data_IF_448028510499
#
_entry.id   IF_448028510499
#
_cell.length_a   1.000
_cell.length_b   1.000
_cell.length_c   1.000
_cell.angle_alpha   90.00
_cell.angle_beta   90.00
_cell.angle_gamma   90.00
#
_symmetry.space_group_name_H-M   'P 1'
#
loop_
_entity.id
_entity.type
_entity.pdbx_description
1 polymer ?
#
# COMPACT_ATOMS: atom_id res chain seq x y z
N UNK A 1 -49.98 19.73 44.82
CA UNK A 1 -49.67 19.69 44.21
C UNK A 1 -49.94 20.09 42.73
N UNK A 2 -49.59 21.24 42.31
CA UNK A 2 -49.94 22.40 41.16
C UNK A 2 -49.71 21.63 39.60
N UNK A 3 -50.53 21.30 38.86
CA UNK A 3 -50.68 21.29 37.97
C UNK A 3 -49.96 22.19 36.57
N UNK A 4 -49.31 22.09 35.48
CA UNK A 4 -48.76 22.70 34.88
C UNK A 4 -50.06 23.18 33.91
N UNK A 5 -50.05 24.93 33.69
CA UNK A 5 -50.68 25.61 32.74
C UNK A 5 -50.71 25.31 31.75
N UNK A 6 -51.57 24.80 30.81
CA UNK A 6 -51.42 24.49 29.43
C UNK A 6 -52.60 25.10 28.52
N UNK A 7 -52.88 24.85 27.20
CA UNK A 7 -53.63 25.78 26.93
C UNK A 7 -54.70 24.62 26.91
N UNK A 8 -56.08 25.05 27.81
CA UNK A 8 -56.88 24.24 28.01
C UNK A 8 -57.42 23.77 26.24
N UNK A 9 -57.62 24.78 25.56
CA UNK A 9 -58.47 23.86 24.05
C UNK A 9 -57.78 22.89 23.50
N UNK A 10 -56.20 23.05 23.50
CA UNK A 10 -55.57 22.65 23.33
C UNK A 10 -55.68 21.11 23.24
N UNK A 11 -55.78 20.96 24.60
CA UNK A 11 -55.99 19.61 25.57
C UNK A 11 -57.17 18.84 24.89
N UNK A 12 -58.55 19.94 25.26
CA UNK A 12 -59.69 18.99 24.64
C UNK A 12 -59.95 18.85 23.66
N UNK A 13 -59.12 19.24 22.38
CA UNK A 13 -58.34 18.69 20.65
C UNK A 13 -58.28 17.43 21.14
N UNK A 14 -56.51 17.21 21.83
CA UNK A 14 -55.87 16.08 22.03
C UNK A 14 -56.53 15.05 22.56
N UNK A 15 -57.92 15.05 23.98
CA UNK A 15 -58.48 14.24 24.58
C UNK A 15 -60.00 13.98 23.23
N UNK A 16 -60.30 14.36 22.54
CA UNK A 16 -61.08 14.30 21.48
C UNK A 16 -60.73 13.46 20.33
N UNK A 17 -58.98 13.47 20.22
CA UNK A 17 -58.24 12.26 19.64
C UNK A 17 -58.29 11.31 20.43
N UNK A 18 -58.45 10.93 21.48
CA UNK A 18 -58.35 10.15 22.34
C UNK A 18 -56.87 9.52 22.91
N UNK A 19 -55.99 10.75 23.08
CA UNK A 19 -55.09 10.78 23.76
C UNK A 19 -55.26 11.08 25.03
N UNK A 20 -54.76 10.24 26.12
CA UNK A 20 -54.72 10.64 27.80
C UNK A 20 -54.43 11.63 27.99
N UNK A 21 -54.95 12.48 28.84
CA UNK A 21 -54.95 14.17 29.41
C UNK A 21 -53.67 13.90 29.80
N UNK A 22 -52.93 13.25 30.70
CA UNK A 22 -51.56 13.37 31.68
C UNK A 22 -50.68 13.52 30.45
N UNK A 23 -51.03 12.72 29.21
CA UNK A 23 -49.90 12.86 27.78
C UNK A 23 -50.05 13.46 27.13
N UNK A 24 -51.20 14.38 26.83
CA UNK A 24 -51.75 15.70 26.20
C UNK A 24 -50.98 17.00 26.68
N UNK A 25 -50.83 17.00 28.04
CA UNK A 25 -50.51 18.30 29.13
C UNK A 25 -48.85 17.84 28.84
N UNK A 26 -48.22 16.66 28.88
CA UNK A 26 -46.86 16.81 29.08
C UNK A 26 -45.73 16.98 27.56
N UNK A 27 -47.03 16.95 26.62
CA UNK A 27 -46.54 17.14 24.82
C UNK A 27 -46.70 18.48 25.45
N UNK A 28 -47.61 18.95 25.33
CA UNK A 28 -47.97 20.86 25.21
C UNK A 28 -47.00 21.34 26.10
N UNK A 29 -46.53 20.90 26.80
CA UNK A 29 -45.33 21.16 28.31
C UNK A 29 -44.58 21.50 27.23
N UNK A 30 -43.46 20.44 26.58
CA UNK A 30 -42.50 20.19 25.88
C UNK A 30 -42.36 20.49 24.60
N UNK A 31 -43.31 20.98 23.86
CA UNK A 31 -43.48 21.64 22.49
C UNK A 31 -44.09 22.96 22.50
N UNK A 32 -44.23 23.22 23.82
CA UNK A 32 -43.78 24.57 23.83
C UNK A 32 -45.30 25.80 23.76
N UNK A 33 -46.39 24.83 23.83
CA UNK A 33 -48.01 25.47 23.41
C UNK A 33 -47.65 25.87 22.39
N UNK A 34 -47.60 25.80 21.28
CA UNK A 34 -47.11 26.33 19.86
C UNK A 34 -48.45 25.95 18.66
N UNK A 35 -49.15 24.89 19.01
CA UNK A 35 -49.82 24.27 17.85
C UNK A 35 -50.16 22.24 18.30
N UNK A 36 -50.89 21.93 17.63
CA UNK A 36 -51.56 21.04 18.08
C UNK A 36 -50.94 19.79 17.25
N UNK A 37 -50.45 19.79 16.33
CA UNK A 37 -49.66 19.00 15.46
C UNK A 37 -47.68 19.02 16.41
N UNK A 38 -47.53 19.86 16.56
CA UNK A 38 -46.52 20.13 17.18
C UNK A 38 -46.10 19.06 18.66
N UNK A 39 -47.38 19.20 19.49
CA UNK A 39 -47.56 18.05 20.65
C UNK A 39 -48.30 16.99 19.95
N UNK A 40 -48.29 16.40 18.88
CA UNK A 40 -48.43 15.39 18.11
C UNK A 40 -47.29 14.72 17.81
N UNK A 41 -46.74 15.29 17.14
CA UNK A 41 -45.16 15.01 17.20
C UNK A 41 -44.74 14.45 18.04
N UNK A 42 -43.94 15.28 19.09
CA UNK A 42 -43.31 15.05 19.99
C UNK A 42 -43.93 13.81 20.72
N UNK A 43 -45.50 13.53 20.74
CA UNK A 43 -45.88 12.21 21.54
C UNK A 43 -45.34 10.83 20.60
N UNK A 44 -46.01 11.29 19.40
CA UNK A 44 -45.13 10.15 18.65
C UNK A 44 -43.67 9.73 18.97
N UNK A 45 -42.32 11.08 19.20
CA UNK A 45 -40.98 10.60 19.04
C UNK A 45 -40.74 10.14 20.70
N UNK A 46 -41.94 9.82 21.23
CA UNK A 46 -41.81 9.59 23.05
C UNK A 46 -42.34 8.63 23.57
N UNK A 47 -43.32 7.74 22.32
CA UNK A 47 -44.66 6.63 22.17
C UNK A 47 -43.78 5.78 23.55
N UNK A 48 -42.58 5.41 22.87
CA UNK A 48 -41.82 4.60 23.78
C UNK A 48 -41.03 4.62 25.68
N UNK A 49 -41.84 5.87 26.06
CA UNK A 49 -41.26 6.63 27.47
C UNK A 49 -41.80 5.49 28.29
N UNK A 50 -41.12 4.99 29.23
CA UNK A 50 -42.20 4.53 30.38
C UNK A 50 -43.19 5.84 31.07
N UNK A 51 -42.22 6.50 31.51
CA UNK A 51 -43.18 7.49 31.91
C UNK A 51 -43.83 8.54 31.28
N UNK A 52 -44.17 8.64 30.01
CA UNK A 52 -45.28 9.12 29.03
C UNK A 52 -46.40 9.56 29.80
N UNK A 53 -46.79 9.32 30.41
CA UNK A 53 -48.24 9.27 31.43
C UNK A 53 -47.98 9.78 32.56
N UNK A 54 -46.84 10.32 32.78
CA UNK A 54 -46.43 10.95 34.32
C UNK A 54 -46.98 11.84 33.63
N UNK A 55 -47.55 13.10 35.21
CA UNK A 55 -47.78 14.36 34.92
C UNK A 55 -46.72 14.75 35.53
N UNK A 56 -45.86 15.98 34.45
CA UNK A 56 -44.70 16.57 35.13
C UNK A 56 -44.66 17.54 35.86
N UNK A 57 -44.21 17.70 37.48
CA UNK A 57 -44.30 18.38 38.33
C UNK A 57 -43.12 19.75 38.63
N UNK A 58 -43.20 20.44 37.60
CA UNK A 58 -42.99 21.67 37.82
C UNK A 58 -43.35 22.98 36.95
N UNK A 59 -43.53 23.77 37.98
CA UNK A 59 -44.03 25.22 37.53
C UNK A 59 -43.05 26.11 36.59
N UNK A 60 -43.50 25.80 35.48
CA UNK A 60 -42.95 26.95 34.18
C UNK A 60 -44.06 27.45 33.43
N UNK A 61 -44.62 29.04 34.58
CA UNK A 61 -45.49 29.71 33.28
C UNK A 61 -45.00 30.16 32.06
N UNK A 62 -45.85 29.15 30.65
CA UNK A 62 -45.51 30.01 29.71
C UNK A 62 -46.49 30.99 29.10
N UNK A 63 -46.01 31.67 29.68
CA UNK A 63 -47.33 33.25 29.15
C UNK A 63 -47.77 33.35 27.68
N UNK A 64 -48.78 32.33 27.59
CA UNK A 64 -49.35 32.58 25.81
C UNK A 64 -50.15 34.20 25.73
N UNK A 65 -49.30 35.12 25.68
CA UNK A 65 -50.36 36.42 25.39
C UNK A 65 -49.75 36.41 23.88
N UNK A 66 -51.06 36.00 23.57
CA UNK A 66 -51.01 36.43 21.91
C UNK A 66 -50.80 37.56 21.05
N UNK A 67 -49.60 38.42 21.18
CA UNK A 67 -49.34 39.96 20.85
C UNK A 67 -49.95 39.88 19.36
N UNK A 68 -50.57 41.36 19.34
CA UNK A 68 -51.41 41.61 17.41
C UNK A 68 -50.11 41.14 16.45
N UNK A 69 -50.36 40.38 15.60
CA UNK A 69 -49.32 40.20 14.31
C UNK A 69 -49.41 41.71 13.94
N UNK A 70 -47.55 42.52 13.85
CA UNK A 70 -47.95 43.80 13.17
C UNK A 70 -48.49 43.31 11.68
N UNK A 71 -48.89 44.50 10.94
CA UNK A 71 -49.52 44.33 9.96
C UNK A 71 -48.05 44.14 8.84
N UNK A 72 -47.88 43.83 8.16
CA UNK A 72 -47.07 43.40 7.21
C UNK A 72 -47.09 44.55 5.84
N UNK A 73 -45.83 45.34 5.84
CA UNK A 73 -46.31 46.59 4.90
C UNK A 73 -46.45 45.83 3.42
N UNK A 74 -46.73 47.10 2.59
CA UNK A 74 -46.55 46.26 1.33
C UNK A 74 -45.01 45.99 0.98
N UNK A 75 -44.59 47.37 1.33
CA UNK A 75 -43.01 47.44 1.19
C UNK A 75 -41.82 46.32 1.52
N UNK A 76 -42.22 45.59 2.91
CA UNK A 76 -41.73 44.76 3.47
C UNK A 76 -41.66 43.31 2.24
N UNK A 77 -43.39 43.35 1.81
CA UNK A 77 -43.14 42.36 1.03
C UNK A 77 -42.36 42.30 -0.09
N UNK A 78 -42.57 43.17 -0.75
CA UNK A 78 -41.36 43.50 -2.06
C UNK A 78 -40.01 43.41 -1.88
N UNK A 79 -39.98 43.75 -0.51
CA UNK A 79 -37.96 43.71 -0.78
C UNK A 79 -37.65 42.15 -0.08
N UNK A 80 -39.12 41.70 0.72
CA UNK A 80 -38.53 40.24 0.91
C UNK A 80 -38.53 39.23 -0.39
N UNK A 81 -39.78 39.64 -1.34
CA UNK A 81 -39.41 38.94 -2.82
C UNK A 81 -38.35 39.17 -3.29
N UNK A 82 -38.14 40.64 -3.30
CA UNK A 82 -36.78 40.98 -4.26
C UNK A 82 -35.21 40.14 -3.81
N UNK A 83 -35.55 39.84 -2.16
CA UNK A 83 -34.23 38.93 -1.47
C UNK A 83 -34.30 37.62 -2.27
N UNK A 84 -35.72 37.08 -2.38
CA UNK A 84 -35.83 36.06 -2.74
C UNK A 84 -35.68 35.58 -3.85
N UNK A 85 -35.59 36.45 -4.98
CA UNK A 85 -35.09 36.68 -6.35
C UNK A 85 -33.97 36.60 -6.67
N UNK A 86 -33.36 37.16 -5.91
CA UNK A 86 -31.76 37.75 -5.36
C UNK A 86 -31.08 36.13 -5.61
N UNK A 87 -31.57 35.77 -4.50
CA UNK A 87 -31.01 34.38 -3.87
C UNK A 87 -31.19 32.71 -4.89
N UNK A 88 -32.44 33.21 -6.05
CA UNK A 88 -32.81 32.18 -6.90
C UNK A 88 -31.47 32.74 -7.94
N UNK A 89 -31.54 33.64 -8.52
CA UNK A 89 -30.44 33.94 -9.65
C UNK A 89 -29.12 33.74 -9.23
N UNK A 90 -28.90 33.97 -7.69
CA UNK A 90 -27.47 33.61 -7.43
C UNK A 90 -27.24 31.75 -7.09
N UNK A 91 -28.27 31.23 -6.71
CA UNK A 91 -28.08 29.72 -6.77
C UNK A 91 -28.27 29.22 -8.22
N UNK A 92 -28.74 29.72 -9.22
CA UNK A 92 -28.78 29.59 -10.65
C UNK A 92 -27.50 29.75 -11.31
N UNK A 93 -27.23 31.17 -11.17
CA UNK A 93 -25.34 31.12 -11.37
C UNK A 93 -24.36 30.05 -11.07
N UNK A 94 -24.59 29.93 -9.80
CA UNK A 94 -23.34 28.80 -8.96
C UNK A 94 -23.82 27.90 -9.46
N UNK A 95 -24.83 27.15 -9.89
CA UNK A 95 -25.21 25.77 -10.35
C UNK A 95 -24.62 25.87 -11.73
N UNK A 96 -24.75 26.52 -12.58
CA UNK A 96 -24.11 26.83 -13.97
C UNK A 96 -22.50 26.95 -13.86
N UNK A 97 -22.37 27.19 -12.76
CA UNK A 97 -20.78 27.76 -13.04
C UNK A 97 -20.44 26.12 -11.93
N UNK A 98 -20.66 25.24 -11.58
CA UNK A 98 -20.73 24.28 -11.18
C UNK A 98 -20.64 23.04 -12.33
N UNK A 99 -21.66 23.44 -13.02
CA UNK A 99 -22.06 22.56 -13.89
C UNK A 99 -20.64 22.44 -15.21
N UNK A 100 -19.98 23.70 -15.53
CA UNK A 100 -19.10 23.82 -16.07
C UNK A 100 -18.02 23.53 -15.94
N UNK A 101 -17.79 23.54 -14.40
CA UNK A 101 -17.00 22.68 -13.93
C UNK A 101 -16.52 21.29 -14.06
N UNK A 102 -17.52 20.75 -13.29
CA UNK A 102 -17.91 19.22 -13.72
C UNK A 102 -17.47 18.90 -15.14
N UNK A 103 -17.78 19.51 -16.24
CA UNK A 103 -17.59 19.26 -17.43
C UNK A 103 -16.40 19.43 -18.59
N UNK A 104 -15.44 20.56 -17.75
CA UNK A 104 -14.69 20.68 -17.97
C UNK A 104 -13.41 19.65 -16.79
N UNK A 105 -13.96 19.08 -16.15
CA UNK A 105 -13.09 17.58 -15.38
C UNK A 105 -13.55 16.55 -15.95
N UNK A 106 -14.64 16.71 -16.74
CA UNK A 106 -14.73 15.29 -17.53
C UNK A 106 -13.68 15.31 -18.85
N UNK A 107 -13.82 16.60 -19.48
CA UNK A 107 -12.30 16.56 -20.75
C UNK A 107 -11.40 16.58 -20.34
N UNK A 108 -11.01 17.24 -18.89
CA UNK A 108 -9.42 17.23 -18.73
C UNK A 108 -9.03 15.73 -18.20
N UNK A 109 -10.19 15.02 -17.23
CA UNK A 109 -9.64 13.33 -16.85
C UNK A 109 -9.77 12.55 -18.28
N UNK A 110 -10.62 12.99 -19.78
CA UNK A 110 -10.35 12.56 -21.14
C UNK A 110 -9.01 12.41 -21.81
N UNK A 111 -8.97 13.45 -21.28
CA UNK A 111 -7.31 13.91 -21.98
C UNK A 111 -6.37 13.40 -21.07
N UNK A 112 -6.00 13.74 -20.30
CA UNK A 112 -5.10 12.91 -19.10
C UNK A 112 -5.14 11.36 -19.42
N UNK A 113 -6.27 10.19 -19.41
CA UNK A 113 -6.47 9.10 -19.58
C UNK A 113 -5.33 8.54 -21.20
N UNK A 114 -5.90 9.79 -22.05
CA UNK A 114 -5.34 9.65 -23.09
C UNK A 114 -4.08 10.06 -23.40
N UNK A 115 -3.36 10.76 -22.66
CA UNK A 115 -2.21 11.50 -22.41
C UNK A 115 -0.99 10.36 -21.77
N UNK A 116 -1.35 9.44 -20.72
CA UNK A 116 -1.09 8.92 -20.04
C UNK A 116 -0.91 7.26 -20.79
N UNK A 117 -2.30 6.95 -21.42
CA UNK A 117 -2.22 5.73 -22.67
C UNK A 117 -0.55 6.20 -23.81
N UNK A 118 -0.44 7.35 -24.23
CA UNK A 118 0.41 7.34 -24.87
C UNK A 118 1.84 7.55 -24.48
N UNK A 119 2.31 7.72 -22.92
CA UNK A 119 3.56 7.71 -22.41
C UNK A 119 3.61 6.09 -21.85
N UNK A 120 2.56 5.40 -21.80
CA UNK A 120 2.74 3.58 -21.91
C UNK A 120 2.80 3.24 -23.05
N UNK A 121 2.42 3.47 -23.98
CA UNK A 121 3.20 3.05 -25.17
C UNK A 121 4.46 3.40 -25.50
N UNK A 122 4.78 3.96 -25.16
CA UNK A 122 6.33 4.72 -25.37
C UNK A 122 6.63 3.93 -24.78
N UNK A 123 7.07 3.85 -23.54
CA UNK A 123 7.49 3.02 -22.70
C UNK A 123 7.66 1.39 -23.06
N UNK A 124 6.67 1.18 -23.38
CA UNK A 124 6.19 -0.05 -23.90
C UNK A 124 7.43 -0.61 -25.23
N UNK A 125 7.60 0.36 -26.03
CA UNK A 125 8.22 0.79 -27.46
C UNK A 125 10.03 0.75 -26.62
N UNK A 126 9.88 1.38 -25.77
CA UNK A 126 11.69 1.90 -25.25
C UNK A 126 11.97 0.56 -24.64
N UNK A 127 10.87 -0.13 -24.02
CA UNK A 127 11.69 -1.43 -23.28
C UNK A 127 11.85 -2.86 -24.66
N UNK A 128 11.08 -2.90 -25.59
CA UNK A 128 11.17 -3.71 -26.59
C UNK A 128 12.56 -3.54 -27.19
N UNK A 129 12.48 -2.24 -27.79
CA UNK A 129 14.10 -2.03 -28.35
C UNK A 129 14.96 -2.14 -27.53
N UNK A 130 15.32 -1.86 -26.21
CA UNK A 130 16.35 -2.24 -25.07
C UNK A 130 16.42 -3.87 -24.77
N UNK A 131 15.24 -4.34 -24.85
CA UNK A 131 15.58 -5.76 -25.40
C UNK A 131 15.86 -6.71 -26.43
N UNK A 132 15.62 -6.10 -27.47
CA UNK A 132 16.26 -6.02 -28.98
C UNK A 132 17.98 -5.47 -28.66
N UNK A 133 18.38 -4.79 -28.44
CA UNK A 133 19.47 -4.12 -28.63
C UNK A 133 20.16 -4.89 -27.74
N UNK A 134 20.01 -5.12 -26.69
CA UNK A 134 20.80 -6.52 -25.40
C UNK A 134 20.75 -7.54 -26.32
N UNK A 135 19.61 -7.97 -26.55
CA UNK A 135 19.91 -9.71 -27.45
C UNK A 135 21.25 -9.90 -28.26
N UNK A 136 21.08 -8.26 -29.45
CA UNK A 136 21.94 -8.51 -30.20
C UNK A 136 22.86 -7.99 -29.65
N UNK A 137 23.31 -7.18 -29.06
CA UNK A 137 24.73 -7.38 -28.17
C UNK A 137 25.38 -8.67 -27.65
N UNK A 138 24.21 -9.63 -26.96
CA UNK A 138 24.95 -10.64 -26.73
C UNK A 138 25.37 -11.63 -27.27
N UNK A 139 24.34 -11.61 -28.28
CA UNK A 139 24.44 -12.82 -29.53
C UNK A 139 25.92 -12.23 -30.33
N UNK A 140 26.48 -10.84 -30.14
CA UNK A 140 27.78 -10.59 -30.94
C UNK A 140 28.95 -10.88 -29.53
N UNK A 141 28.73 -10.78 -28.49
CA UNK A 141 29.67 -11.12 -27.39
C UNK A 141 29.92 -12.50 -27.74
N UNK A 142 28.78 -13.18 -27.55
CA UNK A 142 29.05 -15.04 -28.12
C UNK A 142 29.39 -15.74 -29.12
N UNK A 143 29.06 -14.23 -30.61
CA UNK A 143 30.02 -14.93 -31.71
C UNK A 143 31.53 -14.55 -31.55
N UNK A 144 31.81 -13.26 -30.75
CA UNK A 144 33.13 -12.79 -30.57
C UNK A 144 34.10 -13.97 -30.00
N UNK A 145 33.30 -14.54 -29.04
CA UNK A 145 33.88 -15.65 -28.04
C UNK A 145 34.66 -17.30 -28.74
N UNK A 146 33.16 -17.00 -29.66
CA UNK A 146 33.55 -18.39 -30.18
C UNK A 146 35.20 -18.37 -31.75
N UNK A 147 34.74 -17.05 -31.94
CA UNK A 147 35.56 -16.89 -33.16
C UNK A 147 36.94 -17.02 -32.41
N UNK A 148 37.81 -16.29 -30.77
CA UNK A 148 38.69 -16.35 -30.38
C UNK A 148 38.94 -17.77 -29.61
N UNK A 149 37.88 -18.38 -29.39
CA UNK A 149 38.40 -20.18 -28.86
C UNK A 149 38.71 -20.48 -30.32
N UNK A 150 37.99 -20.74 -31.70
CA UNK A 150 38.35 -20.86 -33.11
C UNK A 150 40.28 -20.70 -33.36
N UNK A 151 40.53 -19.04 -32.79
CA UNK A 151 41.77 -18.84 -33.28
C UNK A 151 42.56 -19.37 -32.09
N UNK A 152 42.16 -19.92 -31.34
CA UNK A 152 43.10 -20.51 -29.92
C UNK A 152 43.24 -21.97 -29.96
N UNK A 153 42.30 -22.31 -31.16
CA UNK A 153 42.35 -24.08 -31.53
C UNK A 153 42.97 -23.55 -32.77
N UNK A 154 43.33 -23.14 -33.29
CA UNK A 154 43.94 -23.21 -34.73
C UNK A 154 45.57 -22.79 -34.49
N UNK A 155 45.73 -22.08 -33.50
CA UNK A 155 46.94 -21.91 -32.52
C UNK A 155 47.41 -23.28 -31.98
N UNK A 156 46.93 -23.94 -31.45
CA UNK A 156 47.33 -25.18 -30.44
C UNK A 156 47.21 -26.26 -31.71
N UNK A 157 46.51 -26.47 -32.57
CA UNK A 157 46.47 -27.25 -33.52
C UNK A 157 48.15 -26.70 -34.50
N UNK A 158 48.07 -25.85 -34.56
CA UNK A 158 49.58 -25.50 -35.19
C UNK A 158 51.02 -25.75 -34.54
N UNK A 159 50.66 -25.24 -33.74
CA UNK A 159 51.68 -25.51 -32.12
C UNK A 159 51.52 -27.15 -32.39
N UNK A 160 50.95 -28.20 -32.33
CA UNK A 160 51.11 -29.70 -32.23
C UNK A 160 51.68 -30.27 -33.61
N UNK A 161 51.43 -30.09 -34.53
CA UNK A 161 51.14 -30.36 -35.88
C UNK A 161 52.96 -29.82 -36.33
N UNK A 162 54.12 -29.06 -35.09
CA UNK A 162 55.09 -28.79 -35.54
C UNK A 162 55.37 -27.59 -37.11
N UNK A 163 54.53 -27.08 -37.40
CA UNK A 163 54.54 -25.92 -38.73
C UNK A 163 55.59 -25.02 -38.16
N UNK A 164 56.69 -24.26 -39.01
CA UNK A 164 57.08 -23.30 -38.80
C UNK A 164 56.48 -22.07 -38.46
N UNK A 165 56.59 -21.36 -37.38
CA UNK A 165 55.98 -19.99 -37.71
C UNK A 165 57.27 -18.89 -38.34
N UNK A 166 56.62 -18.61 -39.52
CA UNK A 166 57.08 -17.55 -40.61
C UNK A 166 57.26 -16.26 -40.30
N UNK A 167 58.08 -15.45 -39.71
CA UNK A 167 58.86 -15.07 -39.15
C UNK A 167 58.54 -13.14 -39.42
N UNK A 168 57.86 -12.08 -38.69
CA UNK A 168 58.41 -11.08 -38.86
C UNK A 168 58.56 -10.17 -37.29
N UNK A 169 59.88 -10.77 -36.62
CA UNK A 169 60.21 -9.65 -35.90
C UNK A 169 59.73 -9.20 -34.77
N UNK A 170 60.45 -9.13 -33.75
CA UNK A 170 60.92 -9.12 -32.43
C UNK A 170 60.61 -8.54 -31.33
N UNK A 171 59.89 -8.57 -30.24
CA UNK A 171 61.52 -8.36 -28.65
C UNK A 171 60.94 -9.63 -28.14
N UNK A 172 62.71 -9.63 -27.57
CA UNK A 172 63.10 -10.21 -26.34
C UNK A 172 62.21 -10.75 -25.45
N UNK A 173 62.90 -12.08 -24.57
CA UNK A 173 62.95 -12.01 -23.41
C UNK A 173 61.90 -11.65 -21.84
N UNK A 174 61.45 -13.06 -20.71
CA UNK A 174 61.64 -13.80 -20.48
C UNK A 174 60.55 -14.75 -20.27
N UNK A 175 60.45 -16.02 -19.82
CA UNK A 175 59.40 -16.74 -19.46
C UNK A 175 58.78 -15.95 -18.27
N UNK A 176 57.28 -15.38 -18.90
CA UNK A 176 56.12 -14.97 -18.30
C UNK A 176 56.09 -16.56 -17.65
N UNK A 177 55.97 -16.65 -16.18
CA UNK A 177 55.53 -17.70 -15.45
C UNK A 177 53.86 -17.32 -15.65
N UNK A 178 53.23 -17.85 -15.86
CA UNK A 178 51.89 -17.11 -15.73
C UNK A 178 51.19 -17.81 -14.18
N UNK A 179 51.20 -17.01 -13.70
CA UNK A 179 51.04 -16.76 -12.42
C UNK A 179 49.55 -16.92 -12.76
N UNK A 180 48.88 -17.75 -12.93
CA UNK A 180 47.66 -17.54 -12.54
C UNK A 180 47.33 -17.23 -11.24
N UNK A 181 47.55 -15.89 -11.21
CA UNK A 181 46.69 -14.77 -10.30
C UNK A 181 44.83 -15.35 -10.84
N UNK A 182 44.42 -16.16 -10.84
CA UNK A 182 43.00 -16.34 -10.59
C UNK A 182 43.24 -16.19 -9.26
N UNK A 183 42.40 -14.38 -9.09
CA UNK A 183 42.38 -14.30 -7.87
C UNK A 183 41.18 -15.29 -7.44
N UNK A 184 40.90 -16.34 -6.84
CA UNK A 184 40.23 -17.32 -6.42
C UNK A 184 39.11 -16.44 -5.69
N UNK A 185 37.87 -15.93 -6.35
CA UNK A 185 36.68 -16.13 -4.92
C UNK A 185 36.45 -16.48 -3.60
N UNK A 186 36.77 -16.11 -2.52
CA UNK A 186 37.17 -16.68 -1.28
C UNK A 186 36.00 -18.15 -0.85
N UNK A 187 37.01 -19.08 -1.38
CA UNK A 187 36.27 -20.59 -1.04
C UNK A 187 35.14 -20.51 -0.36
N UNK A 188 34.96 -19.62 0.43
CA UNK A 188 33.97 -19.08 1.92
C UNK A 188 32.81 -18.66 1.14
N UNK A 189 33.10 -17.92 0.46
CA UNK A 189 31.52 -17.19 -0.22
C UNK A 189 30.91 -18.45 -1.26
N UNK A 190 31.69 -19.28 -1.64
CA UNK A 190 31.27 -20.53 -2.58
C UNK A 190 30.11 -20.93 -1.25
N UNK A 191 30.97 -21.74 -0.25
CA UNK A 191 30.56 -22.63 0.17
C UNK A 191 29.31 -22.32 1.44
N UNK A 192 29.24 -20.96 1.58
CA UNK A 192 28.24 -19.77 2.33
C UNK A 192 26.63 -20.03 1.29
N UNK A 193 27.04 -19.59 -0.14
CA UNK A 193 26.18 -19.63 -1.14
C UNK A 193 25.22 -20.86 -1.38
N UNK A 194 26.12 -22.05 -0.94
CA UNK A 194 25.75 -23.29 -1.03
C UNK A 194 24.50 -23.85 0.31
N UNK A 195 25.38 -23.41 0.82
CA UNK A 195 24.18 -23.01 3.15
C UNK A 195 22.78 -22.45 2.80
N UNK A 196 23.35 -21.29 2.00
CA UNK A 196 21.98 -20.20 1.75
C UNK A 196 21.19 -21.40 1.05
N UNK A 197 21.38 -22.04 0.06
CA UNK A 197 21.05 -23.01 -1.42
C UNK A 197 20.11 -23.60 0.08
N UNK A 198 20.78 -24.31 0.55
CA UNK A 198 20.13 -25.59 1.50
C UNK A 198 19.49 -24.98 2.24
N UNK A 199 19.71 -23.93 3.15
CA UNK A 199 18.41 -23.45 3.96
C UNK A 199 17.29 -23.37 3.07
N UNK A 200 16.96 -22.61 2.01
CA UNK A 200 15.87 -22.39 1.60
C UNK A 200 15.30 -23.50 0.86
N UNK A 201 15.99 -24.54 0.90
CA UNK A 201 15.94 -26.11 0.02
C UNK A 201 14.87 -26.94 1.23
N UNK A 202 15.42 -26.73 2.49
CA UNK A 202 14.96 -27.43 3.70
C UNK A 202 13.87 -26.78 4.13
N UNK A 203 13.92 -25.39 3.97
CA UNK A 203 12.18 -24.05 4.49
C UNK A 203 11.68 -25.01 3.11
N UNK A 204 11.57 -25.62 2.11
CA UNK A 204 10.04 -25.68 0.89
C UNK A 204 10.48 -26.74 1.28
N UNK A 205 11.18 -28.16 1.61
CA UNK A 205 10.90 -29.28 1.85
C UNK A 205 9.62 -29.73 2.92
N UNK A 206 10.21 -28.90 4.05
CA UNK A 206 9.51 -28.89 5.69
C UNK A 206 7.68 -28.49 5.78
N UNK A 207 7.91 -27.68 4.67
CA UNK A 207 6.65 -26.55 4.26
C UNK A 207 5.99 -27.49 3.09
N UNK A 208 5.97 -28.23 2.56
CA UNK A 208 4.95 -28.93 1.49
C UNK A 208 3.47 -28.79 1.80
N UNK A 209 3.23 -27.79 0.65
CA UNK A 209 1.73 -27.08 0.22
C UNK A 209 1.51 -26.22 0.59
N UNK A 210 2.49 -25.14 1.74
CA UNK A 210 2.43 -23.88 2.55
C UNK A 210 3.23 -23.04 1.13
N UNK A 211 2.99 -23.32 -0.19
CA UNK A 211 3.86 -22.30 -1.11
C UNK A 211 3.48 -20.74 -0.91
N UNK A 212 2.66 -20.60 -0.70
CA UNK A 212 2.32 -19.22 -0.99
C UNK A 212 2.91 -18.58 0.71
N UNK A 213 2.67 -19.27 1.37
CA UNK A 213 4.14 -18.53 2.84
C UNK A 213 4.95 -18.51 2.40
N UNK A 214 5.48 -19.76 1.94
CA UNK A 214 7.34 -19.85 1.62
C UNK A 214 7.27 -18.26 0.81
N UNK A 215 6.30 -18.16 -0.06
CA UNK A 215 6.60 -17.32 -0.39
C UNK A 215 6.68 -15.94 -0.78
N UNK A 216 5.73 -15.91 0.58
CA UNK A 216 5.72 -14.05 1.62
C UNK A 216 7.32 -14.11 2.20
N UNK A 217 7.63 -15.59 2.81
CA UNK A 217 9.00 -15.12 3.51
C UNK A 217 10.17 -14.93 2.53
N UNK A 218 10.14 -15.58 1.62
CA UNK A 218 10.97 -15.18 0.58
C UNK A 218 11.15 -13.83 0.31
N UNK A 219 10.39 -13.54 -0.06
CA UNK A 219 9.85 -12.11 -0.40
C UNK A 219 10.14 -11.09 0.70
N UNK A 220 9.89 -11.39 1.85
CA UNK A 220 10.35 -10.83 3.21
C UNK A 220 12.01 -10.52 3.52
N UNK A 221 12.44 -11.85 3.24
CA UNK A 221 14.08 -12.05 3.30
C UNK A 221 14.47 -11.21 2.30
N UNK A 222 14.30 -11.31 0.94
CA UNK A 222 14.75 -10.28 -0.43
C UNK A 222 14.14 -8.80 -0.03
N UNK A 223 13.30 -8.46 0.77
CA UNK A 223 13.58 -7.02 1.00
C UNK A 223 14.53 -6.61 2.53
N UNK A 224 14.74 -7.28 3.34
CA UNK A 224 15.73 -7.23 4.35
C UNK A 224 16.97 -7.01 3.85
N UNK A 225 17.47 -8.51 2.64
CA UNK A 225 18.93 -8.29 2.41
C UNK A 225 19.16 -7.09 1.06
N UNK A 226 18.09 -6.86 0.14
CA UNK A 226 17.77 -5.76 -0.45
C UNK A 226 18.15 -4.37 -0.20
N UNK A 227 17.69 -4.12 1.04
CA UNK A 227 17.62 -2.81 1.80
C UNK A 227 18.79 -2.65 2.14
N UNK A 228 19.83 -3.75 2.45
CA UNK A 228 20.81 -3.56 3.01
C UNK A 228 21.97 -3.58 1.68
N UNK A 229 21.42 -4.68 0.73
CA UNK A 229 22.62 -3.89 -0.57
C UNK A 229 22.68 -2.35 -0.96
N UNK A 230 21.49 -2.07 -0.43
CA UNK A 230 20.93 -0.27 -1.68
C UNK A 230 21.51 0.01 -0.16
N UNK A 231 21.23 0.37 0.57
CA UNK A 231 22.03 1.76 2.00
C UNK A 231 22.18 0.58 2.97
N UNK A 232 23.83 0.02 2.52
CA UNK A 232 24.56 -0.84 3.54
C UNK A 232 25.13 -0.26 5.10
N UNK A 233 25.32 1.43 4.58
CA UNK A 233 25.52 2.68 5.71
C UNK A 233 24.25 2.75 6.83
N UNK A 234 23.15 2.55 6.68
CA UNK A 234 22.18 3.20 6.84
C UNK A 234 21.35 1.94 7.94
N UNK A 235 21.92 2.15 10.06
CA UNK A 235 21.60 1.34 10.69
C UNK A 235 20.22 0.59 10.56
N UNK A 236 18.98 1.34 10.37
CA UNK A 236 17.87 0.85 10.39
C UNK A 236 17.21 0.14 9.69
N UNK A 237 18.11 -0.58 8.81
CA UNK A 237 18.14 -1.47 7.57
C UNK A 237 18.66 -2.64 8.02
N UNK A 238 19.82 -2.48 8.64
CA UNK A 238 20.66 -3.42 9.23
C UNK A 238 19.80 -3.94 11.12
N UNK A 239 18.85 -3.50 11.37
CA UNK A 239 17.99 -4.17 12.65
C UNK A 239 16.82 -4.37 12.40
N UNK A 240 16.58 -5.80 12.55
CA UNK A 240 15.41 -6.20 12.95
C UNK A 240 14.80 -6.54 13.76
N UNK A 241 13.67 -6.90 14.33
CA UNK A 241 12.81 -6.60 15.61
C UNK A 241 12.16 -8.41 15.37
N UNK A 242 12.27 -9.06 16.12
CA UNK A 242 11.74 -10.23 16.92
C UNK A 242 10.82 -10.22 16.58
N UNK A 243 10.37 -9.21 18.17
CA UNK A 243 9.11 -9.26 18.54
C UNK A 243 7.99 -8.78 17.43
N UNK A 244 7.96 -8.11 16.42
CA UNK A 244 7.45 -7.58 15.59
C UNK A 244 6.12 -8.87 14.98
N UNK A 245 5.30 -8.93 14.86
CA UNK A 245 4.14 -10.18 13.95
C UNK A 245 3.93 -10.26 12.64
N UNK A 246 4.18 -9.04 11.92
CA UNK A 246 4.67 -9.35 10.49
C UNK A 246 6.14 -10.35 10.21
N UNK A 247 7.38 -9.81 11.62
CA UNK A 247 8.62 -10.62 11.18
C UNK A 247 7.94 -12.13 11.06
N UNK A 248 7.53 -12.56 12.51
CA UNK A 248 6.88 -13.65 13.24
C UNK A 248 6.04 -14.52 11.67
N UNK A 249 5.36 -13.66 11.58
CA UNK A 249 4.14 -14.87 10.44
C UNK A 249 4.89 -15.08 9.66
N UNK A 250 5.46 -14.02 9.42
CA UNK A 250 6.28 -14.40 7.72
C UNK A 250 7.98 -15.10 7.62
N UNK A 251 9.03 -15.07 8.33
CA UNK A 251 9.51 -15.57 8.37
C UNK A 251 10.50 -16.12 9.94
N UNK A 252 10.06 -15.54 11.09
CA UNK A 252 10.52 -15.79 12.33
C UNK A 252 9.52 -17.43 12.90
N UNK A 253 8.47 -17.79 12.40
CA UNK A 253 7.92 -18.66 12.69
C UNK A 253 8.29 -19.93 11.72
N UNK A 254 8.95 -19.69 10.87
CA UNK A 254 9.67 -20.56 9.57
C UNK A 254 11.24 -21.30 9.76
N UNK A 255 10.76 -22.55 10.22
CA UNK A 255 12.56 -23.25 10.75
C UNK A 255 13.28 -22.87 9.49
N UNK A 256 14.32 -22.45 9.12
CA UNK A 256 15.44 -21.99 8.40
C UNK A 256 15.12 -20.49 7.75
N UNK A 257 14.05 -19.41 7.95
CA UNK A 257 14.27 -18.00 8.34
C UNK A 257 15.03 -17.52 8.95
N UNK A 258 15.19 -17.62 9.69
CA UNK A 258 16.27 -16.61 10.72
C UNK A 258 17.71 -17.65 10.66
N UNK A 259 17.81 -18.67 10.62
CA UNK A 259 18.88 -19.34 10.06
C UNK A 259 19.92 -18.61 8.58
N UNK A 260 18.37 -18.29 7.83
CA UNK A 260 19.14 -17.68 6.85
C UNK A 260 19.83 -16.08 6.89
N UNK A 261 18.88 -15.59 7.48
CA UNK A 261 19.74 -14.35 8.24
C UNK A 261 20.89 -14.26 9.02
N UNK A 262 21.20 -15.10 9.73
CA UNK A 262 22.61 -15.42 10.55
C UNK A 262 24.02 -15.74 9.46
N UNK A 263 22.89 -17.09 8.34
CA UNK A 263 24.10 -16.76 7.17
C UNK A 263 24.59 -15.83 6.87
N UNK A 264 23.63 -14.70 6.50
CA UNK A 264 23.60 -13.69 5.97
C UNK A 264 24.66 -12.80 6.69
N UNK A 265 24.63 -12.90 8.07
CA UNK A 265 25.89 -12.51 8.94
C UNK A 265 25.01 -11.15 9.79
N UNK A 266 23.66 -11.56 10.03
CA UNK A 266 22.95 -10.90 11.32
C UNK A 266 22.94 -12.03 12.64
N UNK A 267 23.30 -10.90 13.36
CA UNK A 267 23.37 -11.44 14.62
C UNK A 267 22.25 -11.03 15.71
N UNK A 268 21.96 -12.43 16.23
CA UNK A 268 20.70 -12.27 17.57
C UNK A 268 21.50 -11.96 18.58
N UNK A 269 20.58 -10.83 19.32
CA UNK A 269 20.90 -9.59 19.98
C UNK A 269 19.81 -9.26 21.06
N UNK A 270 19.20 -10.37 21.81
CA UNK A 270 18.20 -10.45 22.59
C UNK A 270 17.00 -10.26 21.54
N UNK A 271 16.12 -9.16 21.21
CA UNK A 271 15.10 -9.38 21.00
C UNK A 271 15.51 -8.81 19.45
N UNK A 272 16.76 -8.83 18.85
CA UNK A 272 16.76 -7.71 17.76
C UNK A 272 17.93 -8.51 16.76
N UNK A 273 17.67 -8.99 16.12
CA UNK A 273 18.61 -9.20 14.97
C UNK A 273 19.42 -7.98 13.93
N UNK A 274 20.77 -8.10 14.41
CA UNK A 274 21.59 -6.80 13.90
C UNK A 274 22.58 -7.11 12.97
N UNK A 275 22.68 -6.90 11.84
CA UNK A 275 24.08 -6.65 11.15
C UNK A 275 24.77 -5.81 11.16
N UNK A 276 26.44 -6.17 12.06
CA UNK A 276 27.56 -4.85 12.45
C UNK A 276 27.56 -4.78 10.97
N UNK A 277 28.27 -3.28 10.83
CA UNK A 277 28.76 -2.36 9.29
C UNK A 277 29.84 -3.76 8.96
N UNK A 278 31.20 -3.98 10.23
CA UNK A 278 32.14 -4.80 9.81
C UNK A 278 31.75 -5.95 9.26
N UNK A 279 30.88 -6.85 9.16
CA UNK A 279 30.41 -7.86 8.83
C UNK A 279 29.41 -7.56 7.53
N UNK A 280 29.32 -6.38 6.95
CA UNK A 280 28.51 -6.79 5.84
C UNK A 280 29.05 -7.25 4.31
N UNK A 281 29.19 -8.34 4.49
CA UNK A 281 29.84 -8.92 2.78
C UNK A 281 28.76 -8.84 1.62
N UNK A 282 29.09 -7.53 0.69
CA UNK A 282 28.00 -7.35 -0.36
C UNK A 282 28.15 -8.10 -1.00
N UNK A 283 29.00 -8.98 -1.00
CA UNK A 283 28.85 -10.17 -2.38
C UNK A 283 28.21 -11.37 -1.90
N UNK A 284 28.47 -11.42 -0.84
CA UNK A 284 27.87 -12.68 -0.08
C UNK A 284 25.88 -12.14 0.03
N UNK A 285 25.57 -10.92 0.58
CA UNK A 285 24.67 -10.06 0.17
C UNK A 285 23.94 -9.94 -1.11
N UNK A 286 24.73 -9.66 -2.10
CA UNK A 286 24.04 -10.06 -3.19
C UNK A 286 23.70 -11.52 -4.05
N UNK A 287 24.90 -12.56 -3.97
CA UNK A 287 24.29 -13.69 -4.04
C UNK A 287 22.96 -14.08 -3.62
N UNK A 288 22.76 -14.28 -2.03
CA UNK A 288 21.87 -14.48 -1.31
C UNK A 288 20.00 -13.88 -2.06
N UNK A 289 20.57 -12.48 -2.62
CA UNK A 289 19.40 -11.89 -3.13
C UNK A 289 19.19 -12.50 -4.59
N UNK A 290 20.12 -13.40 -5.60
CA UNK A 290 19.70 -13.74 -6.41
C UNK A 290 19.42 -15.28 -6.28
N UNK A 291 19.90 -15.92 -5.29
CA UNK A 291 19.46 -17.00 -4.53
C UNK A 291 18.06 -17.00 -4.30
N UNK A 292 17.44 -15.98 -3.55
CA UNK A 292 16.44 -16.07 -3.10
C UNK A 292 15.41 -15.76 -4.81
N UNK A 293 15.57 -14.86 -5.28
CA UNK A 293 14.96 -14.46 -6.64
C UNK A 293 14.85 -15.59 -7.14
N UNK A 294 15.85 -16.70 -7.78
CA UNK A 294 15.78 -17.82 -8.26
C UNK A 294 14.77 -18.97 -7.38
N UNK A 295 15.14 -18.73 -5.87
CA UNK A 295 13.87 -19.49 -5.63
C UNK A 295 12.44 -19.36 -5.68
N UNK A 296 12.15 -17.83 -6.16
CA UNK A 296 10.65 -17.46 -5.98
C UNK A 296 10.27 -18.10 -7.92
N UNK A 297 11.24 -17.70 -8.69
CA UNK A 297 11.03 -17.92 -10.07
C UNK A 297 11.45 -19.11 -10.51
N UNK A 298 11.95 -19.76 -9.88
CA UNK A 298 12.32 -21.43 -10.56
C UNK A 298 11.89 -22.56 -9.88
N UNK A 299 10.69 -23.09 -10.70
CA UNK A 299 9.85 -24.06 -10.01
C UNK A 299 10.35 -24.93 -9.27
N UNK A 300 11.79 -25.46 -9.91
CA UNK A 300 12.31 -27.08 -9.71
C UNK A 300 13.88 -26.60 -8.88
N UNK A 301 13.67 -25.33 -8.01
CA UNK A 301 14.45 -24.86 -7.43
C UNK A 301 14.09 -25.82 -5.80
N UNK A 302 15.50 -26.70 -5.82
CA UNK A 302 15.08 -27.54 -4.77
C UNK A 302 15.57 -29.25 -4.84
N UNK A 303 15.01 -28.78 -6.47
CA UNK A 303 14.97 -30.41 -6.96
C UNK A 303 16.36 -31.06 -7.61
N UNK A 304 17.63 -29.89 -7.80
CA UNK A 304 18.34 -30.40 -8.86
C UNK A 304 19.53 -30.08 -7.88
N UNK A 305 19.86 -31.58 -7.26
CA UNK A 305 21.31 -31.45 -6.82
C UNK A 305 22.14 -31.67 -7.30
N UNK A 306 22.71 -29.91 -7.86
CA UNK A 306 24.38 -30.25 -8.03
C UNK A 306 25.04 -30.50 -7.13
N UNK A 307 25.81 -32.09 -7.43
CA UNK A 307 26.98 -32.37 -6.45
C UNK A 307 27.98 -32.32 -7.65
#
# INVERSE_FOLDING_TARGET
MAVPKVNEKLIEDLEEMGFPHARATRALYYSGNTSLEDAISWMVDHENDTDIDEIPLVDVDIDIDTSPSFPITEEMRMKAQYLREQMRERKKNEEKIMEREREKERIQSGKKLLEAKRIAEENERKRNLSLRKAEKEEEQRARSDILKKLEQDKLNRRSILGLPLESQANVRSPAIVIKQEKISKPVYTTTKVEHLRECLRSLKREHKGEDARIRRAFETLLVYVGNVVKNPNEEKYRKIRLSNPLFQDRVGSLYGGVEFLELCGFERTGDFLYLPSEKVDMELLSSAGFVLNSAMTNPYFGLLSTC
#
